data_IF_473527783317
#
_entry.id   IF_473527783317
#
_cell.length_a   1.000
_cell.length_b   1.000
_cell.length_c   1.000
_cell.angle_alpha   90.00
_cell.angle_beta   90.00
_cell.angle_gamma   90.00
#
_symmetry.space_group_name_H-M   'P 1'
#
loop_
_entity.id
_entity.type
_entity.pdbx_description
1 polymer ?
#
# COMPACT_ATOMS: atom_id res chain seq x y z
N UNK A 1 -34.23 -75.10 -10.05
CA UNK A 1 -33.45 -74.39 -8.97
C UNK A 1 -32.53 -73.95 -9.53
N UNK A 2 -32.85 -72.55 -9.87
CA UNK A 2 -32.13 -71.73 -10.47
C UNK A 2 -33.10 -70.62 -10.88
N UNK A 3 -33.05 -69.04 -9.56
CA UNK A 3 -33.37 -68.30 -9.46
C UNK A 3 -32.67 -67.05 -10.35
N UNK A 4 -33.87 -65.99 -11.15
CA UNK A 4 -33.98 -65.49 -12.38
C UNK A 4 -32.82 -64.15 -12.34
N UNK A 5 -31.82 -64.63 -13.44
CA UNK A 5 -30.76 -63.28 -13.89
C UNK A 5 -31.79 -62.09 -13.93
N UNK A 6 -31.83 -60.93 -13.19
CA UNK A 6 -32.33 -59.85 -13.49
C UNK A 6 -31.39 -58.71 -12.69
N UNK A 7 -30.52 -57.96 -13.29
CA UNK A 7 -29.71 -56.54 -13.41
C UNK A 7 -30.31 -56.18 -12.82
N UNK A 8 -30.55 -55.02 -12.16
CA UNK A 8 -31.06 -53.36 -12.07
C UNK A 8 -30.10 -52.85 -10.99
N UNK A 9 -29.14 -52.42 -11.80
CA UNK A 9 -28.48 -51.41 -11.52
C UNK A 9 -28.59 -50.20 -11.99
N UNK A 10 -29.75 -49.74 -11.87
CA UNK A 10 -30.55 -48.16 -12.32
C UNK A 10 -30.07 -47.29 -11.49
N UNK A 11 -29.09 -47.77 -10.46
CA UNK A 11 -28.70 -46.29 -9.32
C UNK A 11 -28.49 -45.10 -9.91
N UNK A 12 -29.26 -44.24 -9.95
CA UNK A 12 -29.63 -43.04 -10.28
C UNK A 12 -28.14 -42.31 -11.02
N UNK A 13 -27.82 -42.35 -12.06
CA UNK A 13 -26.65 -41.36 -12.49
C UNK A 13 -27.15 -40.09 -12.46
N UNK A 14 -28.46 -39.46 -12.03
CA UNK A 14 -28.15 -38.59 -11.50
C UNK A 14 -27.85 -37.74 -10.38
N UNK A 15 -27.92 -38.42 -9.16
CA UNK A 15 -26.98 -38.26 -7.58
C UNK A 15 -25.45 -37.95 -8.23
N UNK A 16 -24.56 -38.96 -8.64
CA UNK A 16 -23.34 -38.49 -8.87
C UNK A 16 -23.09 -36.99 -9.42
N UNK A 17 -24.19 -37.26 -11.03
CA UNK A 17 -24.37 -34.95 -11.31
C UNK A 17 -24.71 -34.47 -10.30
N UNK A 18 -25.30 -34.26 -9.94
CA UNK A 18 -25.97 -33.51 -8.58
C UNK A 18 -24.86 -33.19 -7.92
N UNK A 19 -23.81 -33.91 -7.17
CA UNK A 19 -22.54 -33.62 -6.24
C UNK A 19 -21.73 -33.13 -7.41
N UNK A 20 -21.08 -33.72 -8.32
CA UNK A 20 -20.49 -32.85 -9.25
C UNK A 20 -20.67 -31.19 -9.66
N UNK A 21 -22.17 -31.00 -9.91
CA UNK A 21 -22.39 -29.97 -9.89
C UNK A 21 -22.36 -28.80 -8.78
N UNK A 22 -22.88 -29.08 -7.31
CA UNK A 22 -22.37 -28.62 -6.13
C UNK A 22 -21.10 -28.63 -6.07
N UNK A 23 -20.24 -29.53 -6.14
CA UNK A 23 -18.53 -29.24 -5.89
C UNK A 23 -17.98 -28.14 -7.00
N UNK A 24 -18.44 -28.14 -7.87
CA UNK A 24 -18.20 -26.90 -9.14
C UNK A 24 -18.51 -25.58 -8.46
N UNK A 25 -19.76 -25.72 -7.83
CA UNK A 25 -20.21 -24.54 -7.57
C UNK A 25 -19.12 -23.90 -6.33
N UNK A 26 -19.14 -25.05 -5.21
CA UNK A 26 -18.54 -24.58 -4.27
C UNK A 26 -16.83 -24.22 -4.65
N UNK A 27 -16.68 -24.91 -5.49
CA UNK A 27 -15.29 -24.22 -6.12
C UNK A 27 -15.14 -23.35 -6.82
N UNK A 28 -15.91 -22.95 -7.37
CA UNK A 28 -16.05 -21.08 -8.37
C UNK A 28 -16.39 -20.17 -7.12
N UNK A 29 -17.40 -20.51 -5.69
CA UNK A 29 -17.35 -19.04 -4.37
C UNK A 29 -15.84 -19.59 -4.20
N UNK A 30 -15.29 -20.61 -4.13
CA UNK A 30 -14.32 -20.44 -3.13
C UNK A 30 -13.09 -19.89 -3.82
N UNK A 31 -12.77 -19.48 -5.27
CA UNK A 31 -11.97 -19.38 -6.00
C UNK A 31 -12.60 -17.75 -6.06
N UNK A 32 -13.52 -17.09 -5.96
CA UNK A 32 -14.27 -15.84 -6.14
C UNK A 32 -13.96 -14.81 -4.71
N UNK A 33 -14.04 -15.39 -3.72
CA UNK A 33 -13.39 -15.45 -2.51
C UNK A 33 -12.12 -14.82 -2.41
N UNK A 34 -11.06 -16.00 -2.71
CA UNK A 34 -10.14 -15.88 -3.01
C UNK A 34 -9.39 -14.16 -4.02
N UNK A 35 -10.00 -14.29 -4.98
CA UNK A 35 -9.51 -13.12 -5.84
C UNK A 35 -9.80 -11.73 -5.74
N UNK A 36 -11.29 -11.85 -4.32
CA UNK A 36 -11.94 -10.80 -3.70
C UNK A 36 -10.72 -10.31 -2.81
N UNK A 37 -10.16 -11.16 -1.71
CA UNK A 37 -9.01 -10.72 -0.54
C UNK A 37 -8.31 -10.18 -1.56
N UNK A 38 -7.13 -10.69 -2.77
CA UNK A 38 -6.30 -10.67 -3.30
C UNK A 38 -6.42 -8.90 -3.62
N UNK A 39 -7.85 -8.46 -4.26
CA UNK A 39 -8.02 -7.34 -4.56
C UNK A 39 -7.80 -6.91 -3.44
N UNK A 40 -8.29 -6.35 -2.42
CA UNK A 40 -8.20 -5.81 -1.09
C UNK A 40 -6.86 -6.02 -0.81
N UNK A 41 -6.17 -7.26 -0.82
CA UNK A 41 -4.56 -6.82 -0.05
C UNK A 41 -3.72 -5.64 -1.23
N UNK A 42 -3.96 -5.81 -2.60
CA UNK A 42 -3.15 -4.96 -3.56
C UNK A 42 -3.90 -3.09 -3.06
N UNK A 43 -4.66 -3.23 -3.27
CA UNK A 43 -5.98 -1.80 -2.67
C UNK A 43 -5.37 -1.32 -1.29
N UNK A 44 -4.79 -2.32 -0.38
CA UNK A 44 -4.28 -1.90 1.03
C UNK A 44 -2.93 -1.41 1.21
N UNK A 45 -1.75 -2.03 0.10
CA UNK A 45 -0.78 -1.38 -0.49
C UNK A 45 -0.68 -0.29 -0.94
N UNK A 46 -1.49 -0.54 -2.34
CA UNK A 46 -1.60 1.12 -2.66
C UNK A 46 -2.17 2.22 -1.22
N UNK A 47 -3.05 2.20 -0.92
CA UNK A 47 -3.51 3.57 0.24
C UNK A 47 -1.89 3.51 1.08
N UNK A 48 -1.77 2.59 1.35
CA UNK A 48 -0.42 2.75 2.28
C UNK A 48 1.15 3.42 1.66
N UNK A 49 1.03 3.45 0.13
CA UNK A 49 2.10 4.05 -0.39
C UNK A 49 1.72 5.74 -0.87
N UNK A 50 0.29 6.06 -0.83
CA UNK A 50 -0.38 7.41 -0.82
C UNK A 50 -0.13 8.06 0.39
N UNK A 51 -0.23 7.29 1.66
CA UNK A 51 -0.27 8.16 2.84
C UNK A 51 1.32 8.11 3.16
N UNK A 52 2.27 7.54 2.52
CA UNK A 52 3.79 7.64 2.48
C UNK A 52 4.30 8.39 1.89
N UNK A 53 3.67 8.86 1.04
CA UNK A 53 3.61 10.05 0.19
C UNK A 53 3.33 11.42 0.99
N UNK A 54 2.59 11.25 1.38
CA UNK A 54 1.74 12.57 2.18
C UNK A 54 2.61 12.59 3.31
N UNK A 55 2.82 11.74 4.00
CA UNK A 55 3.71 11.90 5.40
C UNK A 55 5.14 12.28 5.15
N UNK A 56 6.03 11.48 3.94
CA UNK A 56 7.08 12.42 3.65
C UNK A 56 7.29 13.76 2.45
N UNK A 57 6.12 14.46 2.37
CA UNK A 57 5.91 15.25 2.36
C UNK A 57 5.54 16.43 3.23
N UNK A 58 4.92 15.77 4.20
CA UNK A 58 4.63 16.81 5.60
C UNK A 58 6.22 17.15 6.51
N UNK A 59 7.11 15.48 6.03
CA UNK A 59 8.17 15.65 7.10
C UNK A 59 9.38 16.67 6.36
N UNK A 60 9.03 16.64 5.09
CA UNK A 60 10.09 17.30 4.14
C UNK A 60 9.75 19.11 4.70
N UNK A 61 8.10 19.27 4.20
CA UNK A 61 7.74 20.32 4.39
C UNK A 61 8.79 20.88 6.41
N UNK A 62 8.45 20.06 7.45
CA UNK A 62 8.70 20.36 8.88
C UNK A 62 10.45 20.94 8.80
N UNK A 63 11.22 19.71 8.32
CA UNK A 63 12.61 20.07 7.71
C UNK A 63 12.72 20.93 7.12
N UNK A 64 12.11 21.60 5.73
CA UNK A 64 12.60 23.45 5.18
C UNK A 64 12.39 24.12 6.17
N UNK A 65 11.26 23.89 7.05
CA UNK A 65 10.76 25.21 8.18
C UNK A 65 12.18 25.27 8.55
N UNK A 66 12.47 24.00 9.52
CA UNK A 66 13.58 24.14 10.82
C UNK A 66 15.02 24.66 9.56
N UNK A 67 15.10 23.94 8.54
CA UNK A 67 16.50 24.39 7.91
C UNK A 67 16.27 26.08 7.42
N UNK A 68 15.12 27.35 7.32
CA UNK A 68 14.78 28.41 7.09
C UNK A 68 14.73 28.97 8.71
N UNK A 69 14.81 28.33 9.69
CA UNK A 69 14.85 28.56 11.21
C UNK A 69 16.39 29.28 11.31
N UNK A 70 17.16 28.11 11.17
CA UNK A 70 18.49 27.87 11.37
C UNK A 70 18.72 28.94 10.48
N UNK A 71 18.89 29.00 9.43
CA UNK A 71 19.50 29.62 8.37
C UNK A 71 19.33 31.23 8.84
N UNK A 72 17.45 31.54 8.94
CA UNK A 72 18.10 32.79 9.59
C UNK A 72 18.53 33.29 10.85
N UNK A 73 18.94 32.34 12.04
CA UNK A 73 19.31 32.39 13.16
C UNK A 73 21.17 32.47 12.87
N UNK A 74 21.40 32.01 11.72
CA UNK A 74 22.63 32.28 11.25
C UNK A 74 23.29 33.81 10.57
N UNK A 75 22.20 34.23 10.05
CA UNK A 75 21.85 35.29 9.60
C UNK A 75 22.21 36.54 10.18
N UNK A 76 21.32 36.24 12.02
CA UNK A 76 21.34 37.22 12.38
C UNK A 76 22.60 37.36 13.90
N UNK A 77 23.61 36.13 13.61
CA UNK A 77 25.39 36.27 14.17
C UNK A 77 24.98 35.04 14.77
N UNK A 78 24.43 34.04 14.71
CA UNK A 78 24.25 32.50 15.86
C UNK A 78 25.48 31.98 15.41
N UNK A 79 26.64 31.80 16.49
CA UNK A 79 27.34 31.11 15.50
C UNK A 79 27.39 29.48 15.47
N UNK A 80 26.79 28.84 16.22
CA UNK A 80 26.22 27.58 16.46
C UNK A 80 25.60 27.05 15.00
N UNK A 81 24.17 27.89 14.42
CA UNK A 81 23.80 27.77 13.83
C UNK A 81 24.79 28.10 12.24
N UNK A 82 25.59 29.13 12.37
CA UNK A 82 26.73 29.42 11.14
C UNK A 82 27.40 27.49 10.73
N UNK A 83 27.61 26.80 11.80
CA UNK A 83 28.38 25.73 11.79
C UNK A 83 27.11 24.92 11.11
N UNK A 84 26.19 24.83 11.25
CA UNK A 84 25.23 23.69 11.17
C UNK A 84 24.70 23.99 9.56
N UNK A 85 24.47 25.23 9.00
CA UNK A 85 24.27 26.20 8.03
C UNK A 85 25.53 26.08 6.75
N UNK A 86 26.70 25.55 7.51
CA UNK A 86 28.00 25.17 6.63
C UNK A 86 28.26 23.89 6.73
N UNK A 87 27.96 23.14 7.15
CA UNK A 87 27.78 21.66 7.32
C UNK A 87 26.88 21.38 6.62
N UNK A 88 25.38 21.96 6.66
CA UNK A 88 24.46 21.31 5.20
C UNK A 88 24.91 21.66 4.09
N UNK A 89 25.72 22.74 3.99
CA UNK A 89 26.61 23.55 2.43
C UNK A 89 27.49 22.36 2.15
N UNK A 90 28.02 21.81 2.90
CA UNK A 90 28.90 20.67 2.71
C UNK A 90 28.71 19.49 2.13
N UNK A 91 27.74 19.33 2.92
CA UNK A 91 26.59 17.99 2.16
C UNK A 91 25.84 18.05 1.16
N UNK A 92 25.95 19.72 0.11
CA UNK A 92 25.34 19.90 -0.77
C UNK A 92 23.58 20.35 -0.79
N UNK A 93 23.71 20.03 0.23
CA UNK A 93 22.24 20.71 0.82
C UNK A 93 22.30 22.45 1.08
N UNK A 94 21.74 23.45 -0.24
CA UNK A 94 21.96 24.55 -0.18
C UNK A 94 20.25 25.22 0.48
N UNK A 95 20.92 25.80 1.39
CA UNK A 95 19.34 26.16 2.15
C UNK A 95 18.60 28.19 1.67
N UNK A 96 17.88 27.73 1.25
CA UNK A 96 17.11 28.87 0.00
C UNK A 96 16.12 29.80 1.19
N UNK A 97 16.13 30.94 2.06
CA UNK A 97 15.39 30.82 3.06
C UNK A 97 14.33 32.13 2.08
N UNK A 98 14.63 32.34 1.11
CA UNK A 98 13.74 33.16 0.46
C UNK A 98 12.96 32.70 -1.02
N UNK A 99 13.36 31.53 -1.15
CA UNK A 99 12.75 30.78 -1.62
C UNK A 99 11.13 30.22 -1.49
N UNK A 100 10.78 29.92 -0.48
CA UNK A 100 9.58 29.24 0.30
C UNK A 100 9.11 30.32 0.61
N UNK A 101 9.14 31.67 0.74
CA UNK A 101 8.78 33.00 1.04
C UNK A 101 8.06 33.52 -0.15
N UNK A 102 8.38 33.33 -1.42
CA UNK A 102 8.19 33.00 -2.58
C UNK A 102 6.72 32.49 -3.04
N UNK A 103 6.92 31.01 -2.57
CA UNK A 103 5.42 30.60 -3.06
C UNK A 103 4.49 30.05 -2.19
N UNK A 104 4.69 31.12 -1.46
CA UNK A 104 3.05 30.97 -0.72
C UNK A 104 2.32 32.69 -0.85
N UNK A 105 2.83 33.08 -2.08
CA UNK A 105 2.21 34.26 -2.47
C UNK A 105 1.24 34.40 -3.79
#
# INVERSE_FOLDING_TARGET
MEPDMTHNQSGSLVLPMILLTIALIIWAVFQSVQLYKERQNLKLSFDNQEQLIVNGKKMRTQLDAIAAGTKRLADQGNANAQLIVQQLAKNGISINPNQQAAALK
#
